data_IF_585655304619
#
_entry.id   IF_585655304619
#
_cell.length_a   1.000
_cell.length_b   1.000
_cell.length_c   1.000
_cell.angle_alpha   90.00
_cell.angle_beta   90.00
_cell.angle_gamma   90.00
#
_symmetry.space_group_name_H-M   'P 1'
#
loop_
_entity.id
_entity.type
_entity.pdbx_description
1 polymer ?
#
# COMPACT_ATOMS: atom_id res chain seq x y z
N UNK A 1 -15.59 -7.29 0.73
CA UNK A 1 -15.24 -5.62 0.32
C UNK A 1 -14.85 -6.50 -1.78
N UNK A 2 -14.55 -5.15 -1.93
CA UNK A 2 -13.36 -5.33 -3.23
C UNK A 2 -12.10 -5.25 -2.80
N UNK A 3 -11.21 -5.45 -3.21
CA UNK A 3 -9.76 -5.45 -3.38
C UNK A 3 -9.73 -3.58 -3.74
N UNK A 4 -10.33 -3.25 -4.56
CA UNK A 4 -10.49 -1.87 -4.99
C UNK A 4 -10.73 -0.75 -4.27
N UNK A 5 -11.83 -1.50 -3.23
CA UNK A 5 -12.53 -0.74 -2.42
C UNK A 5 -11.50 -0.43 -1.19
N UNK A 6 -10.46 -1.36 -1.07
CA UNK A 6 -9.67 -1.87 0.12
C UNK A 6 -8.45 -0.37 -0.23
N UNK A 7 -8.47 -0.76 -1.07
CA UNK A 7 -7.00 0.62 -1.48
C UNK A 7 -7.08 1.66 -1.70
N UNK A 8 -8.87 2.04 -2.25
CA UNK A 8 -8.70 3.57 -2.20
C UNK A 8 -9.33 3.71 -0.98
N UNK A 9 -9.80 3.36 0.25
CA UNK A 9 -10.34 3.48 1.82
C UNK A 9 -8.50 3.61 1.87
N UNK A 10 -7.96 2.73 1.86
CA UNK A 10 -6.46 2.66 2.48
C UNK A 10 -5.67 4.47 2.27
N UNK A 11 -6.20 4.49 0.35
CA UNK A 11 -5.40 5.95 0.18
C UNK A 11 -6.07 7.06 1.02
N UNK A 12 -7.60 7.41 0.70
CA UNK A 12 -8.26 7.94 1.27
C UNK A 12 -7.83 8.28 3.09
N UNK A 13 -7.38 7.46 3.99
CA UNK A 13 -7.04 6.97 5.06
C UNK A 13 -5.72 7.64 4.87
N UNK A 14 -4.89 7.62 4.11
CA UNK A 14 -3.22 7.79 4.12
C UNK A 14 -3.80 9.40 3.66
N UNK A 15 -4.29 10.29 2.86
CA UNK A 15 -4.13 11.05 2.13
C UNK A 15 -4.91 12.26 3.78
N UNK A 16 -5.61 11.88 4.28
CA UNK A 16 -6.05 12.53 5.46
C UNK A 16 -5.94 12.41 6.95
N UNK A 17 -4.70 11.63 7.00
CA UNK A 17 -3.59 11.42 7.68
C UNK A 17 -2.88 12.39 8.35
N UNK A 18 -2.90 12.59 9.89
CA UNK A 18 -2.09 13.53 9.88
C UNK A 18 -0.27 12.65 10.85
N UNK A 19 -0.87 11.34 11.12
CA UNK A 19 0.41 10.65 11.55
C UNK A 19 1.33 10.16 10.31
N UNK A 20 1.20 9.86 9.33
CA UNK A 20 1.68 9.81 7.79
C UNK A 20 2.08 10.76 7.08
N UNK A 21 3.40 11.33 7.54
CA UNK A 21 3.55 12.59 6.95
C UNK A 21 4.76 12.70 5.75
N UNK A 22 5.18 13.74 5.23
CA UNK A 22 6.49 13.53 4.55
C UNK A 22 8.09 13.62 5.37
N UNK A 23 7.99 13.81 6.33
CA UNK A 23 8.62 14.48 7.25
C UNK A 23 9.89 13.00 8.10
N UNK A 24 9.20 11.49 7.15
CA UNK A 24 9.96 10.50 7.38
C UNK A 24 11.84 10.41 6.97
N UNK A 25 12.15 9.60 7.52
CA UNK A 25 13.72 9.07 7.39
C UNK A 25 13.85 7.33 6.98
N UNK A 26 15.04 7.20 5.95
CA UNK A 26 15.10 5.79 5.75
C UNK A 26 15.80 5.12 6.99
N UNK A 27 16.21 4.20 6.73
CA UNK A 27 17.70 3.35 7.64
C UNK A 27 18.62 3.87 7.86
N UNK A 28 19.09 4.59 7.05
CA UNK A 28 20.42 5.07 6.70
C UNK A 28 20.26 6.63 7.72
N UNK A 29 18.82 7.13 7.91
CA UNK A 29 18.77 8.10 8.35
C UNK A 29 18.89 9.42 7.03
N UNK A 30 18.39 9.14 6.24
CA UNK A 30 18.27 10.17 4.70
C UNK A 30 16.81 10.54 4.83
N UNK A 31 16.44 11.78 4.65
CA UNK A 31 14.93 12.16 4.44
C UNK A 31 14.16 11.23 3.28
N UNK A 32 13.11 10.88 3.74
CA UNK A 32 12.08 10.25 3.02
C UNK A 32 10.87 11.06 3.25
N UNK A 33 9.94 10.94 1.94
CA UNK A 33 8.87 11.24 1.62
C UNK A 33 8.11 10.73 1.84
N UNK A 34 7.65 9.95 2.77
CA UNK A 34 6.40 8.65 3.02
C UNK A 34 5.56 8.92 2.77
N UNK A 35 4.41 9.82 3.14
CA UNK A 35 3.31 9.84 2.50
C UNK A 35 3.15 10.01 1.01
N UNK A 36 4.51 10.69 0.52
CA UNK A 36 4.47 10.56 -1.00
C UNK A 36 4.37 9.37 -1.80
N UNK A 37 5.41 8.26 -0.39
CA UNK A 37 5.52 7.22 -1.54
C UNK A 37 4.50 5.91 -1.15
N UNK A 38 4.41 6.62 0.00
CA UNK A 38 2.78 5.43 -0.20
C UNK A 38 1.82 5.65 -0.83
N UNK A 39 1.20 6.52 -0.65
CA UNK A 39 0.18 7.22 -1.82
C UNK A 39 0.17 6.76 -3.21
N UNK A 40 2.14 6.66 -3.66
CA UNK A 40 2.49 6.38 -5.45
C UNK A 40 2.10 5.18 -5.47
N UNK A 41 2.79 4.16 -4.28
CA UNK A 41 2.66 2.67 -4.04
C UNK A 41 1.28 1.96 -3.98
N UNK A 42 0.42 3.03 -3.24
CA UNK A 42 -1.19 2.85 -3.19
C UNK A 42 -2.01 2.45 -4.42
N UNK A 43 -1.87 3.46 -5.22
CA UNK A 43 -2.17 4.11 -6.05
C UNK A 43 -1.94 2.80 -7.85
N UNK A 44 -0.56 2.34 -7.98
CA UNK A 44 0.01 1.41 -8.28
C UNK A 44 -0.80 0.42 -7.87
N UNK A 45 -0.95 -0.13 -6.70
CA UNK A 45 -1.84 -1.61 -6.39
C UNK A 45 -2.98 -1.44 -6.66
N UNK A 46 -3.77 0.08 -6.97
CA UNK A 46 -5.27 -0.05 -7.46
C UNK A 46 -5.43 -0.33 -9.07
N UNK A 47 -4.47 0.77 -9.79
CA UNK A 47 -4.63 0.53 -11.24
C UNK A 47 -3.73 -0.76 -11.63
N UNK A 48 -3.26 -1.83 -10.76
CA UNK A 48 -2.51 -3.10 -11.12
C UNK A 48 -2.53 -4.33 -10.53
N UNK A 49 -3.78 -4.36 -9.70
CA UNK A 49 -3.80 -5.34 -9.18
C UNK A 49 -4.78 -6.42 -9.91
N UNK A 50 -5.45 -6.14 -10.68
CA UNK A 50 -6.26 -6.73 -11.50
C UNK A 50 -5.57 -7.37 -12.75
N UNK A 51 -3.89 -6.89 -12.90
CA UNK A 51 -3.24 -6.65 -14.11
C UNK A 51 -2.46 -8.38 -13.70
N UNK A 52 -2.36 -9.58 -14.31
CA UNK A 52 -1.62 -10.74 -14.25
C UNK A 52 -0.10 -10.32 -14.69
N UNK A 53 -0.20 -9.33 -15.62
CA UNK A 53 1.13 -9.23 -16.07
C UNK A 53 2.39 -8.19 -15.18
N UNK A 54 1.59 -7.60 -14.39
CA UNK A 54 2.03 -6.54 -13.50
C UNK A 54 2.15 -7.35 -11.89
N UNK A 55 2.17 -8.31 -11.76
CA UNK A 55 2.27 -8.93 -10.60
C UNK A 55 3.43 -8.67 -9.88
N UNK A 56 4.67 -8.37 -9.96
CA UNK A 56 5.83 -8.28 -9.74
C UNK A 56 6.19 -6.70 -9.19
N UNK A 57 5.02 -5.89 -9.96
CA UNK A 57 5.02 -4.34 -9.69
C UNK A 57 4.33 -4.55 -8.41
N UNK A 58 3.29 -4.79 -8.53
CA UNK A 58 2.38 -5.47 -7.30
C UNK A 58 3.14 -5.61 -5.84
N UNK A 59 3.64 -7.08 -6.28
CA UNK A 59 4.33 -7.23 -5.04
C UNK A 59 5.33 -6.18 -4.07
N UNK A 60 6.00 -5.78 -5.58
CA UNK A 60 7.16 -4.49 -4.92
C UNK A 60 6.48 -3.30 -4.37
N UNK A 61 5.43 -2.81 -4.67
CA UNK A 61 4.45 -1.99 -3.96
C UNK A 61 3.89 -2.49 -2.67
N UNK A 62 3.06 -3.31 -2.63
CA UNK A 62 2.51 -3.98 -1.68
C UNK A 62 3.75 -4.21 -0.35
N UNK A 63 4.92 -4.30 -0.47
CA UNK A 63 6.43 -4.58 0.20
C UNK A 63 7.16 -2.91 0.54
N UNK A 64 6.72 -2.10 -0.07
CA UNK A 64 6.59 -0.81 0.12
C UNK A 64 5.37 -0.29 1.17
N UNK A 65 4.12 -0.45 0.61
CA UNK A 65 3.80 -0.56 2.25
C UNK A 65 3.62 -0.92 3.22
N UNK A 66 4.10 -1.98 3.31
CA UNK A 66 3.58 -2.53 4.54
C UNK A 66 5.02 -2.05 5.45
N UNK A 67 6.42 -1.70 4.89
CA UNK A 67 7.28 -1.05 5.66
C UNK A 67 6.98 0.41 6.02
N UNK A 68 5.92 0.93 5.05
CA UNK A 68 5.65 2.36 5.78
C UNK A 68 4.62 2.26 6.71
N UNK A 69 3.18 1.65 6.34
CA UNK A 69 2.72 1.81 7.48
C UNK A 69 1.93 0.91 8.29
N UNK A 70 1.63 1.15 9.41
CA UNK A 70 1.25 0.74 10.72
C UNK A 70 0.43 -0.91 10.64
N UNK A 71 1.01 -1.96 10.90
CA UNK A 71 0.04 -2.72 10.48
C UNK A 71 -1.17 -3.26 10.68
N UNK A 72 -1.98 -2.52 11.62
CA UNK A 72 -3.44 -2.20 11.79
C UNK A 72 -3.89 -1.29 11.24
N UNK A 73 -3.44 -0.88 10.05
CA UNK A 73 -4.16 -0.43 9.04
C UNK A 73 -4.19 -1.05 7.99
N UNK A 74 -3.41 -1.93 8.08
CA UNK A 74 -3.43 -3.16 6.81
C UNK A 74 -4.17 -4.32 6.94
N UNK A 75 -5.58 -3.93 7.55
CA UNK A 75 -6.49 -5.20 8.35
C UNK A 75 -7.16 -5.39 6.66
N UNK A 76 -7.48 -6.65 6.23
CA UNK A 76 -8.25 -7.16 4.99
C UNK A 76 -9.17 -8.17 6.08
N UNK A 77 -10.52 -8.61 5.51
CA UNK A 77 -11.07 -9.83 5.86
C UNK A 77 -10.50 -10.63 5.07
N UNK A 78 -11.14 -11.96 5.28
CA UNK A 78 -10.51 -13.56 4.52
C UNK A 78 -10.69 -13.45 3.15
N UNK A 79 -11.65 -12.88 2.36
CA UNK A 79 -11.91 -12.83 1.12
C UNK A 79 -11.15 -12.23 0.41
N UNK A 80 -10.76 -11.00 0.69
CA UNK A 80 -9.76 -9.43 0.07
C UNK A 80 -8.04 -10.39 0.72
N UNK A 81 -8.23 -10.69 1.74
CA UNK A 81 -6.43 -11.46 2.50
C UNK A 81 -6.55 -12.54 1.32
N UNK A 82 -7.69 -13.05 1.05
CA UNK A 82 -7.09 -14.50 0.29
C UNK A 82 -6.94 -13.82 -1.08
N UNK A 83 -7.41 -12.92 -2.04
CA UNK A 83 -7.02 -12.38 -3.02
C UNK A 83 -5.65 -12.09 -3.30
N UNK A 84 -5.92 -11.14 -2.61
CA UNK A 84 -4.41 -10.21 -2.52
C UNK A 84 -3.26 -11.30 -2.35
N UNK A 85 -3.46 -12.54 -1.87
CA UNK A 85 -2.28 -12.92 -1.41
C UNK A 85 -2.41 -14.06 -2.98
N UNK A 86 -3.14 -14.73 -4.00
CA UNK A 86 -3.00 -15.15 -5.25
C UNK A 86 -2.48 -13.82 -6.28
N UNK A 87 -2.26 -12.87 -5.63
CA UNK A 87 -2.03 -11.79 -6.64
C UNK A 87 -0.36 -11.77 -6.14
N UNK A 88 -0.01 -11.58 -4.73
CA UNK A 88 1.53 -11.58 -4.57
C UNK A 88 2.18 -13.25 -4.70
N UNK A 89 1.49 -14.64 -4.59
CA UNK A 89 2.00 -15.26 -4.76
C UNK A 89 2.09 -16.29 -6.24
#
# INVERSE_FOLDING_TARGET
MSLEKYFLNLINKVEASDEIDNAGKDDNGFYKPRKTIVLRNLRLMLDLHQKPRAKEMVRVAWGAIMRELPPEWLVLNDEDKSELKKILT
#
